data_IF_073475190029
#
_entry.id   IF_073475190029
#
_cell.length_a   1.000
_cell.length_b   1.000
_cell.length_c   1.000
_cell.angle_alpha   90.00
_cell.angle_beta   90.00
_cell.angle_gamma   90.00
#
_symmetry.space_group_name_H-M   'P 1'
#
loop_
_entity.id
_entity.type
_entity.pdbx_description
1 polymer ?
#
# COMPACT_ATOMS: atom_id res chain seq x y z
N UNK A 1 -69.17 32.09 31.91
CA UNK A 1 -68.58 31.97 31.28
C UNK A 1 -67.05 32.16 31.11
N UNK A 2 -66.16 31.59 31.41
CA UNK A 2 -64.79 31.74 31.84
C UNK A 2 -64.07 31.37 30.26
N UNK A 3 -63.51 32.02 29.61
CA UNK A 3 -62.37 32.03 28.51
C UNK A 3 -61.07 31.51 29.58
N UNK A 4 -60.66 30.19 28.81
CA UNK A 4 -59.05 29.73 29.07
C UNK A 4 -58.25 29.94 28.10
N UNK A 5 -57.43 31.08 28.20
CA UNK A 5 -56.42 31.46 27.22
C UNK A 5 -55.43 30.54 27.63
N UNK A 6 -55.07 29.19 26.37
CA UNK A 6 -53.53 28.52 26.90
C UNK A 6 -52.82 29.02 26.13
N UNK A 7 -52.00 29.39 27.00
CA UNK A 7 -50.35 29.63 26.26
C UNK A 7 -49.85 28.46 25.42
N UNK A 8 -49.51 27.95 24.59
CA UNK A 8 -48.68 27.58 24.29
C UNK A 8 -47.17 27.70 24.30
N UNK A 9 -46.26 27.17 24.86
CA UNK A 9 -45.23 27.53 25.29
C UNK A 9 -44.41 26.66 23.52
N UNK A 10 -43.71 27.26 22.76
CA UNK A 10 -42.74 27.02 22.28
C UNK A 10 -41.26 26.61 22.78
N UNK A 11 -41.33 25.12 23.26
CA UNK A 11 -39.90 24.70 23.79
C UNK A 11 -39.10 24.86 22.68
N UNK A 12 -38.33 26.01 22.43
CA UNK A 12 -37.38 26.39 21.38
C UNK A 12 -35.84 25.20 21.95
N UNK A 13 -36.14 24.13 21.03
CA UNK A 13 -34.32 23.07 21.54
C UNK A 13 -33.50 23.95 20.48
N UNK A 14 -32.55 24.98 21.52
CA UNK A 14 -31.36 25.24 20.91
C UNK A 14 -30.26 23.95 21.21
N UNK A 15 -30.16 22.80 20.27
CA UNK A 15 -29.27 22.20 19.64
C UNK A 15 -27.86 23.12 19.84
N UNK A 16 -27.22 22.92 21.40
CA UNK A 16 -25.77 23.60 21.12
C UNK A 16 -25.19 23.18 20.29
N UNK A 17 -24.71 23.84 18.60
CA UNK A 17 -23.69 23.57 18.34
C UNK A 17 -22.59 23.92 18.71
N UNK A 18 -21.88 23.10 19.48
CA UNK A 18 -20.70 22.39 19.71
C UNK A 18 -19.38 23.18 18.85
N UNK A 19 -19.46 24.06 18.73
CA UNK A 19 -18.32 24.77 18.19
C UNK A 19 -17.04 24.36 18.24
N UNK A 20 -16.20 23.21 18.34
CA UNK A 20 -15.39 22.15 18.37
C UNK A 20 -14.04 24.01 18.12
N UNK A 21 -13.14 23.77 19.37
CA UNK A 21 -12.23 25.07 19.49
C UNK A 21 -10.49 24.91 18.60
N UNK A 22 -10.60 25.90 18.34
CA UNK A 22 -8.76 25.38 17.55
C UNK A 22 -8.40 25.13 18.44
N UNK A 23 -8.35 24.79 19.48
CA UNK A 23 -7.56 23.44 20.88
C UNK A 23 -7.49 22.65 20.38
N UNK A 24 -8.68 22.08 19.60
CA UNK A 24 -8.97 20.56 19.42
C UNK A 24 -7.71 19.99 18.21
N UNK A 25 -7.41 20.67 17.14
CA UNK A 25 -6.31 20.10 16.36
C UNK A 25 -5.27 19.94 16.70
N UNK A 26 -4.46 21.13 18.07
CA UNK A 26 -3.21 20.84 18.12
C UNK A 26 -3.35 19.93 19.22
N UNK A 27 -4.13 18.95 19.84
CA UNK A 27 -4.45 18.01 20.02
C UNK A 27 -4.02 16.37 19.51
N UNK A 28 -4.52 16.76 18.46
CA UNK A 28 -3.79 15.73 17.52
C UNK A 28 -2.82 16.33 16.97
N UNK A 29 -2.06 17.32 16.66
CA UNK A 29 -0.84 17.51 16.16
C UNK A 29 0.25 17.25 16.52
N UNK A 30 0.23 17.20 18.19
CA UNK A 30 1.15 17.07 18.99
C UNK A 30 1.15 15.71 19.63
N UNK A 31 0.22 14.52 19.19
CA UNK A 31 -0.16 13.32 19.69
C UNK A 31 0.49 12.41 18.57
N UNK A 32 1.62 11.59 19.28
CA UNK A 32 2.22 10.98 18.52
C UNK A 32 1.15 9.06 17.97
N UNK A 33 0.21 9.52 18.28
CA UNK A 33 -0.63 8.52 17.82
C UNK A 33 -1.51 8.84 16.95
N UNK A 34 -1.63 10.18 16.08
CA UNK A 34 -1.66 10.33 15.16
C UNK A 34 -0.91 10.96 14.06
N UNK A 35 -1.14 10.76 12.63
CA UNK A 35 -0.58 11.62 11.86
C UNK A 35 -1.48 12.61 10.82
N UNK A 36 -0.76 13.48 9.98
CA UNK A 36 -1.45 14.62 8.96
C UNK A 36 -1.52 14.51 7.88
N UNK A 37 -2.21 15.00 6.93
CA UNK A 37 -1.95 15.81 5.62
C UNK A 37 -2.42 16.50 5.19
N UNK A 38 -1.85 17.64 4.22
CA UNK A 38 -2.17 18.97 4.20
C UNK A 38 -2.84 18.28 2.66
N UNK A 39 -4.61 18.49 2.29
CA UNK A 39 -5.06 18.29 1.08
C UNK A 39 -5.62 19.38 1.64
N UNK A 40 -6.24 20.02 0.50
CA UNK A 40 -7.45 20.98 -0.43
C UNK A 40 -8.32 19.75 -0.06
N UNK A 41 -9.58 19.59 0.28
CA UNK A 41 -10.27 18.62 0.63
C UNK A 41 -11.62 19.05 -0.12
N UNK A 42 -11.82 20.38 -0.33
CA UNK A 42 -12.97 21.02 -1.00
C UNK A 42 -12.75 21.71 -2.16
N UNK A 43 -11.46 21.64 -2.83
CA UNK A 43 -11.38 22.52 -3.92
C UNK A 43 -11.39 24.20 -3.86
N UNK A 44 -11.56 24.46 -2.56
CA UNK A 44 -11.18 25.62 -2.70
C UNK A 44 -10.02 26.60 -2.82
N UNK A 45 -9.35 25.83 -2.80
CA UNK A 45 -7.02 26.41 -3.23
C UNK A 45 -7.28 26.60 -1.92
N UNK A 46 -7.50 26.26 -0.59
CA UNK A 46 -6.81 26.67 0.87
C UNK A 46 -6.37 25.02 1.26
N UNK A 47 -5.43 24.66 1.54
CA UNK A 47 -4.80 23.72 2.12
C UNK A 47 -5.53 23.37 3.39
N UNK A 48 -5.98 22.35 3.87
CA UNK A 48 -6.64 21.89 4.87
C UNK A 48 -6.42 20.89 5.78
N UNK A 49 -6.70 20.40 6.52
CA UNK A 49 -5.64 19.00 7.34
C UNK A 49 -6.76 17.79 7.55
N UNK A 50 -6.42 16.64 6.89
CA UNK A 50 -6.99 15.52 7.22
C UNK A 50 -5.67 14.42 8.12
N UNK A 51 -6.30 14.46 9.57
CA UNK A 51 -5.72 13.26 10.55
C UNK A 51 -6.18 12.13 10.73
N UNK A 52 -5.39 11.01 10.90
CA UNK A 52 -5.32 9.99 10.58
C UNK A 52 -5.11 9.47 12.38
N UNK A 53 -5.42 8.45 12.79
CA UNK A 53 -4.66 7.46 13.45
C UNK A 53 -3.84 6.84 13.25
N UNK A 54 -2.64 6.52 14.20
CA UNK A 54 -1.71 5.44 13.40
C UNK A 54 -2.06 3.63 13.70
N UNK A 55 -1.47 3.60 13.10
CA UNK A 55 -1.80 1.73 13.20
C UNK A 55 -1.45 1.70 15.12
N UNK A 56 -2.81 0.70 15.47
CA UNK A 56 -2.77 0.41 16.69
C UNK A 56 -3.39 1.24 17.59
N UNK A 57 -4.04 2.24 17.36
CA UNK A 57 -4.40 3.67 17.97
C UNK A 57 -5.75 3.91 17.32
N UNK A 58 -6.26 2.51 17.37
CA UNK A 58 -7.94 2.51 16.67
C UNK A 58 -7.70 3.15 14.72
N UNK A 59 -8.90 3.38 14.23
CA UNK A 59 -9.18 4.02 12.81
C UNK A 59 -10.25 5.02 12.88
N UNK A 60 -9.58 6.17 13.57
CA UNK A 60 -10.10 7.93 14.08
C UNK A 60 -9.57 8.49 12.67
N UNK A 61 -11.07 8.98 12.18
CA UNK A 61 -10.47 9.82 10.64
C UNK A 61 -11.31 11.58 11.12
N UNK A 62 -10.21 12.29 10.95
CA UNK A 62 -11.10 13.64 10.97
C UNK A 62 -10.44 14.52 10.01
N UNK A 63 -11.10 15.44 9.51
CA UNK A 63 -11.34 16.51 8.57
C UNK A 63 -11.51 18.08 9.30
N UNK A 64 -10.49 18.65 9.32
CA UNK A 64 -10.35 19.93 9.65
C UNK A 64 -10.19 21.19 8.87
N UNK A 65 -11.13 21.57 8.32
CA UNK A 65 -11.24 22.59 7.11
C UNK A 65 -10.70 23.97 7.97
N UNK A 66 -9.31 24.66 7.04
CA UNK A 66 -9.04 25.73 7.13
C UNK A 66 -9.94 26.68 6.85
N UNK A 67 -10.47 27.60 8.42
CA UNK A 67 -10.79 29.17 7.92
C UNK A 67 -10.00 30.30 8.67
N UNK A 68 -9.34 30.88 7.63
CA UNK A 68 -8.31 32.37 8.18
C UNK A 68 -7.17 31.99 8.46
N UNK A 69 -6.88 31.73 10.12
CA UNK A 69 -5.99 31.23 11.33
C UNK A 69 -6.40 29.99 11.91
N UNK A 70 -7.46 29.87 11.53
CA UNK A 70 -8.38 28.77 12.35
C UNK A 70 -8.82 27.34 11.85
N UNK A 71 -8.58 26.30 12.15
CA UNK A 71 -9.34 24.67 11.61
C UNK A 71 -10.60 24.63 12.16
N UNK A 72 -11.67 24.11 11.43
CA UNK A 72 -12.75 23.45 11.63
C UNK A 72 -12.94 22.50 11.54
N UNK A 73 -13.36 21.14 12.67
CA UNK A 73 -13.95 20.20 12.46
C UNK A 73 -14.94 20.06 11.71
N UNK A 74 -14.83 19.50 10.55
CA UNK A 74 -15.92 19.60 9.38
C UNK A 74 -16.92 17.89 9.17
N UNK A 75 -15.68 16.91 9.35
CA UNK A 75 -15.98 15.42 9.61
C UNK A 75 -15.40 14.92 10.97
N UNK A 76 -15.46 13.71 11.13
CA UNK A 76 -14.76 12.38 11.55
C UNK A 76 -15.68 11.18 11.62
N UNK A 77 -14.72 9.99 11.15
CA UNK A 77 -14.88 9.44 10.76
C UNK A 77 -13.98 8.13 11.28
N UNK A 78 -14.01 6.84 9.94
CA UNK A 78 -12.98 5.85 10.20
C UNK A 78 -12.30 5.99 8.51
N UNK A 79 -10.96 5.57 9.26
CA UNK A 79 -9.61 5.77 8.12
C UNK A 79 -9.80 4.04 7.55
N UNK A 80 -10.81 3.35 7.90
CA UNK A 80 -10.50 1.96 7.13
C UNK A 80 -9.27 1.02 7.65
N UNK A 81 -8.83 1.21 9.04
CA UNK A 81 -7.89 0.08 9.10
C UNK A 81 -8.42 -0.27 10.30
N UNK A 82 -7.85 -1.59 11.00
CA UNK A 82 -8.04 -2.76 11.72
C UNK A 82 -6.89 -3.23 12.54
N UNK A 83 -7.09 -2.93 13.82
CA UNK A 83 -5.84 -3.94 14.69
C UNK A 83 -6.41 -5.16 14.66
N UNK A 84 -4.91 -5.84 14.11
CA UNK A 84 -4.63 -7.00 13.51
C UNK A 84 -4.91 -7.38 12.37
N UNK A 85 -5.51 -6.61 11.57
CA UNK A 85 -5.76 -6.66 10.28
C UNK A 85 -5.20 -5.45 9.08
N UNK A 86 -6.14 -4.78 8.49
CA UNK A 86 -5.48 -4.08 7.43
C UNK A 86 -5.38 -2.45 8.89
N UNK A 87 -3.85 -2.24 7.87
CA UNK A 87 -3.31 -1.05 8.31
C UNK A 87 -3.03 -0.06 7.48
N UNK A 88 -3.45 1.59 8.06
CA UNK A 88 -3.53 2.65 7.19
C UNK A 88 -2.23 2.88 6.79
N UNK A 89 -1.93 2.85 5.48
CA UNK A 89 -0.81 2.95 4.96
C UNK A 89 -0.41 4.68 4.00
N UNK A 90 -1.21 4.82 3.27
CA UNK A 90 -2.01 6.94 3.19
C UNK A 90 -2.76 7.47 2.93
N UNK A 91 -2.93 8.83 3.13
CA UNK A 91 -4.09 9.68 2.91
C UNK A 91 -3.39 10.13 1.73
N UNK A 92 -4.16 10.12 0.62
CA UNK A 92 -3.84 11.29 -0.56
C UNK A 92 -4.76 11.90 -1.21
N UNK A 93 -4.14 13.47 -1.77
CA UNK A 93 -5.23 13.53 -2.89
C UNK A 93 -5.03 13.23 -4.22
N UNK A 94 -5.86 12.89 -5.20
CA UNK A 94 -5.45 12.04 -6.36
C UNK A 94 -5.53 12.84 -7.12
N UNK A 95 -4.46 12.82 -7.96
CA UNK A 95 -4.44 13.29 -9.48
C UNK A 95 -5.74 14.29 -10.20
N UNK A 96 -6.98 13.49 -10.17
CA UNK A 96 -8.25 13.88 -10.47
C UNK A 96 -8.81 14.18 -9.93
N UNK A 97 -9.72 15.30 -9.99
CA UNK A 97 -10.58 15.91 -9.07
C UNK A 97 -11.86 15.00 -8.47
N UNK A 98 -12.21 14.62 -9.06
CA UNK A 98 -13.18 13.16 -9.23
C UNK A 98 -13.50 13.48 -7.90
N UNK A 99 -11.93 12.78 -7.20
CA UNK A 99 -11.80 12.29 -5.38
C UNK A 99 -11.01 13.45 -4.78
N UNK A 100 -11.64 13.90 -3.66
CA UNK A 100 -10.80 14.75 -2.89
C UNK A 100 -9.37 14.08 -2.48
N UNK A 101 -10.27 12.33 -1.86
CA UNK A 101 -9.90 12.07 -1.06
C UNK A 101 -9.30 10.52 -1.31
N UNK A 102 -8.43 9.93 -1.12
CA UNK A 102 -7.68 8.66 -1.23
C UNK A 102 -7.36 8.05 0.06
N UNK A 103 -7.98 6.96 0.51
CA UNK A 103 -7.46 6.47 1.91
C UNK A 103 -6.68 5.19 0.90
N UNK A 104 -5.47 4.78 1.80
CA UNK A 104 -4.67 3.44 1.41
C UNK A 104 -5.06 2.72 2.24
N UNK A 105 -5.07 1.44 2.44
CA UNK A 105 -4.65 0.32 3.86
C UNK A 105 -3.92 -0.91 3.38
N UNK A 106 -3.54 -1.80 3.86
CA UNK A 106 -2.52 -3.06 3.26
C UNK A 106 -2.46 -3.79 4.31
N UNK A 107 -2.73 -5.51 4.11
CA UNK A 107 -2.64 -6.65 4.78
C UNK A 107 -1.42 -6.76 4.65
N UNK A 108 -0.58 -7.10 5.50
CA UNK A 108 0.57 -8.21 5.61
C UNK A 108 0.77 -9.53 5.30
N UNK A 109 -0.21 -10.05 5.19
CA UNK A 109 -0.48 -11.30 5.26
C UNK A 109 -1.19 -11.99 4.18
N UNK A 110 -1.59 -11.00 3.20
CA UNK A 110 -2.21 -11.70 2.03
C UNK A 110 -1.69 -10.60 1.02
N UNK A 111 -0.43 -9.60 1.17
CA UNK A 111 -0.30 -8.93 -0.04
C UNK A 111 -1.51 -7.54 -0.95
N UNK A 112 -2.40 -7.39 0.23
CA UNK A 112 -3.84 -6.73 -0.44
C UNK A 112 -3.61 -5.41 0.07
N UNK A 113 -4.23 -4.87 -0.76
CA UNK A 113 -3.83 -3.14 -0.97
C UNK A 113 -5.31 -2.46 -1.22
N UNK A 114 -5.83 -2.14 -0.09
CA UNK A 114 -7.16 -1.66 -0.43
C UNK A 114 -7.22 0.30 -0.70
N UNK A 115 -7.57 0.60 -1.84
CA UNK A 115 -7.95 2.02 -1.98
C UNK A 115 -9.19 2.58 -1.52
N UNK A 116 -9.58 3.37 -0.89
CA UNK A 116 -10.97 3.79 -0.65
C UNK A 116 -11.04 5.30 -1.20
N UNK A 117 -12.31 5.45 -2.19
CA UNK A 117 -12.29 6.56 -2.94
C UNK A 117 -13.46 7.41 -2.51
N UNK A 118 -13.09 8.49 -1.59
CA UNK A 118 -14.33 9.58 -1.14
C UNK A 118 -14.41 10.84 -1.96
N UNK A 119 -15.56 11.08 -1.97
CA UNK A 119 -16.13 11.96 -2.28
C UNK A 119 -17.07 12.74 -1.71
N UNK A 120 -17.54 14.23 -1.79
CA UNK A 120 -18.18 14.74 -1.05
C UNK A 120 -19.80 15.08 -2.05
N UNK A 121 -21.01 14.67 -1.85
CA UNK A 121 -21.96 14.70 -2.19
C UNK A 121 -23.20 14.71 -1.30
N UNK A 122 -23.82 15.73 -1.66
CA UNK A 122 -24.80 15.69 -1.24
C UNK A 122 -24.66 16.52 0.49
N UNK A 123 -23.59 17.14 1.09
CA UNK A 123 -23.38 17.33 2.02
C UNK A 123 -22.81 16.71 2.74
N UNK A 124 -22.69 15.37 2.38
CA UNK A 124 -22.12 14.12 3.28
C UNK A 124 -20.51 13.34 2.51
N UNK A 125 -20.23 13.35 3.33
CA UNK A 125 -18.39 12.50 2.66
C UNK A 125 -19.21 10.95 2.96
N UNK A 126 -18.84 10.58 1.16
CA UNK A 126 -19.66 9.22 0.49
C UNK A 126 -18.36 8.16 0.06
N UNK A 127 -17.94 7.02 0.73
CA UNK A 127 -17.03 6.08 -0.12
C UNK A 127 -18.22 5.72 -1.71
N UNK A 128 -17.76 5.70 -2.73
CA UNK A 128 -17.90 5.71 -3.64
C UNK A 128 -17.24 4.52 -4.84
N UNK A 129 -16.28 4.38 -3.96
CA UNK A 129 -15.18 3.52 -4.52
C UNK A 129 -14.67 2.75 -3.89
N UNK A 130 -14.01 1.35 -3.95
CA UNK A 130 -13.08 0.79 -3.50
C UNK A 130 -12.30 -0.07 -4.36
N UNK A 131 -11.04 0.26 -4.67
CA UNK A 131 -9.70 -0.62 -5.85
C UNK A 131 -9.04 -1.47 -4.40
N UNK A 132 -9.33 -2.88 -4.54
CA UNK A 132 -8.64 -3.96 -4.00
C UNK A 132 -7.51 -4.48 -4.80
N UNK A 133 -6.45 -4.15 -4.77
CA UNK A 133 -4.92 -4.72 -5.16
C UNK A 133 -4.49 -6.16 -4.51
N UNK A 134 -4.80 -7.03 -5.20
CA UNK A 134 -4.23 -8.37 -4.50
C UNK A 134 -2.99 -8.99 -5.08
N UNK A 135 -1.80 -9.08 -4.35
CA UNK A 135 -0.14 -9.09 -5.18
C UNK A 135 0.03 -10.39 -4.67
N UNK A 136 0.95 -11.48 -5.73
CA UNK A 136 1.97 -12.34 -4.76
C UNK A 136 0.78 -13.70 -4.35
N UNK A 137 -0.60 -13.32 -4.78
CA UNK A 137 -1.52 -14.67 -4.83
C UNK A 137 -1.38 -15.85 -5.54
N UNK A 138 -1.09 -17.39 -4.76
CA UNK A 138 -1.39 -18.25 -5.54
C UNK A 138 -0.45 -19.24 -6.45
N UNK A 139 0.67 -18.46 -7.17
CA UNK A 139 1.41 -18.94 -8.24
C UNK A 139 2.49 -18.45 -8.60
N UNK A 140 2.01 -17.46 -9.07
CA UNK A 140 2.67 -16.25 -9.52
C UNK A 140 2.82 -15.15 -8.96
N UNK A 141 4.20 -14.29 -8.45
CA UNK A 141 4.57 -13.57 -7.78
C UNK A 141 4.75 -12.44 -8.65
N UNK A 142 4.37 -12.23 -10.36
CA UNK A 142 4.17 -11.41 -11.38
C UNK A 142 2.88 -10.58 -11.15
N UNK A 143 1.83 -11.69 -10.87
CA UNK A 143 0.34 -11.11 -11.37
C UNK A 143 0.30 -10.39 -10.18
N UNK A 144 -0.88 -9.32 -10.80
CA UNK A 144 -1.71 -8.44 -9.64
C UNK A 144 -2.75 -8.53 -10.10
N UNK A 145 -3.94 -8.84 -8.81
CA UNK A 145 -5.33 -8.80 -9.23
C UNK A 145 -5.85 -7.19 -9.20
N UNK A 146 -6.42 -7.05 -10.07
CA UNK A 146 -7.32 -5.22 -9.26
C UNK A 146 -8.67 -5.65 -9.26
N UNK A 147 -9.73 -6.44 -8.15
CA UNK A 147 -10.88 -5.85 -7.65
C UNK A 147 -11.55 -4.76 -7.75
N UNK A 148 -12.30 -4.37 -8.24
CA UNK A 148 -13.40 -2.80 -8.33
C UNK A 148 -14.15 -3.01 -7.84
N UNK A 149 -14.99 -1.98 -7.02
CA UNK A 149 -15.89 -2.17 -6.45
C UNK A 149 -16.56 -0.50 -6.56
N UNK A 150 -17.68 -0.43 -7.44
CA UNK A 150 -17.73 0.93 -8.05
C UNK A 150 -19.35 1.03 -7.53
N UNK A 151 -19.98 2.44 -7.26
CA UNK A 151 -21.45 2.86 -7.36
C UNK A 151 -21.65 2.84 -5.67
N UNK A 152 -20.81 2.39 -4.57
CA UNK A 152 -20.96 2.32 -3.64
C UNK A 152 -22.17 2.79 -2.53
N UNK A 153 -21.88 4.39 -3.02
CA UNK A 153 -22.69 5.45 -2.41
C UNK A 153 -22.78 5.16 -0.85
N UNK A 154 -21.44 5.15 0.02
CA UNK A 154 -21.11 4.78 1.50
C UNK A 154 -21.43 6.10 2.49
N UNK A 155 -22.43 6.28 3.31
CA UNK A 155 -21.59 7.69 4.38
C UNK A 155 -20.87 7.39 5.23
N UNK A 156 -19.47 8.09 4.92
CA UNK A 156 -18.55 7.14 5.57
C UNK A 156 -18.35 8.23 7.40
N UNK A 157 -19.69 8.95 7.55
CA UNK A 157 -19.40 9.04 9.14
C UNK A 157 -20.52 8.45 9.95
N UNK A 158 -21.06 7.34 9.22
CA UNK A 158 -21.64 6.49 10.00
C UNK A 158 -21.01 5.87 11.16
N UNK A 159 -21.34 5.12 12.05
CA UNK A 159 -21.01 4.52 12.98
C UNK A 159 -20.85 2.58 12.13
N UNK A 160 -19.72 2.13 12.37
CA UNK A 160 -19.56 1.11 11.55
C UNK A 160 -19.61 0.43 10.14
N UNK A 161 -18.79 1.73 9.94
CA UNK A 161 -18.94 1.78 8.24
C UNK A 161 -17.92 0.42 7.93
N UNK A 162 -17.29 0.36 8.48
CA UNK A 162 -16.66 -0.92 8.23
C UNK A 162 -17.85 -2.58 7.75
N UNK A 163 -18.89 -2.39 8.65
CA UNK A 163 -19.65 -3.91 8.60
C UNK A 163 -20.21 -3.52 7.46
N UNK A 164 -20.70 -2.76 7.13
CA UNK A 164 -21.14 -1.73 5.65
C UNK A 164 -20.26 -1.97 4.33
N UNK A 165 -19.16 -1.90 4.12
CA UNK A 165 -18.25 -2.60 3.28
C UNK A 165 -18.58 -3.87 1.99
N UNK A 166 -18.93 -3.60 1.16
CA UNK A 166 -19.04 -5.54 0.22
C UNK A 166 -18.50 -6.50 1.00
N UNK A 167 -18.87 -7.53 1.33
CA UNK A 167 -18.49 -8.85 2.13
C UNK A 167 -18.07 -9.44 0.60
N UNK A 168 -16.50 -9.06 0.43
CA UNK A 168 -16.15 -9.85 -0.95
C UNK A 168 -14.94 -10.97 -0.64
N UNK A 169 -15.50 -12.59 -0.89
CA UNK A 169 -14.63 -13.60 -1.18
C UNK A 169 -13.17 -13.55 -1.76
N UNK A 170 -12.52 -13.34 -1.12
CA UNK A 170 -10.78 -13.32 -1.21
C UNK A 170 -10.25 -14.55 -1.79
N UNK A 171 -11.59 -15.52 -2.29
CA UNK A 171 -10.91 -16.65 -2.47
C UNK A 171 -10.30 -16.71 -4.00
N UNK A 172 -9.50 -17.71 -4.92
CA UNK A 172 -8.63 -17.67 -5.76
C UNK A 172 -9.60 -17.43 -7.24
N UNK A 173 -11.21 -18.42 -6.65
CA UNK A 173 -12.04 -18.27 -7.81
C UNK A 173 -13.01 -17.15 -7.57
N UNK A 174 -12.98 -16.22 -6.56
CA UNK A 174 -13.30 -15.32 -6.87
C UNK A 174 -12.83 -13.89 -7.35
N UNK A 175 -11.21 -14.09 -7.36
CA UNK A 175 -10.44 -12.84 -7.89
C UNK A 175 -9.99 -13.32 -9.13
N UNK A 176 -10.09 -14.76 -9.84
CA UNK A 176 -9.89 -15.20 -10.97
C UNK A 176 -11.09 -14.90 -12.11
N UNK A 177 -12.07 -14.63 -11.03
CA UNK A 177 -13.80 -14.59 -11.77
C UNK A 177 -13.98 -13.20 -11.94
N UNK A 178 -13.68 -12.23 -11.47
CA UNK A 178 -14.23 -10.79 -11.06
C UNK A 178 -12.67 -9.84 -10.37
N UNK A 179 -12.35 -10.28 -10.65
CA UNK A 179 -11.09 -9.13 -10.79
C UNK A 179 -10.35 -8.90 -12.18
N UNK A 180 -9.68 -7.73 -12.42
CA UNK A 180 -8.86 -7.41 -13.91
C UNK A 180 -7.69 -8.15 -13.61
N UNK A 181 -6.81 -8.76 -14.71
CA UNK A 181 -5.85 -9.41 -14.15
C UNK A 181 -5.09 -8.39 -15.11
N UNK A 182 -4.01 -7.45 -13.85
CA UNK A 182 -3.29 -6.68 -14.18
C UNK A 182 -1.44 -7.82 -14.22
N UNK A 183 -0.54 -7.08 -14.44
CA UNK A 183 0.77 -7.49 -14.35
C UNK A 183 1.89 -6.25 -13.55
N UNK A 184 2.34 -6.93 -12.24
CA UNK A 184 3.30 -5.54 -11.87
C UNK A 184 4.27 -5.16 -12.57
N UNK A 185 5.02 -6.29 -13.09
CA UNK A 185 6.37 -5.54 -14.12
C UNK A 185 5.89 -5.00 -15.44
N UNK A 186 4.28 -5.08 -15.73
CA UNK A 186 4.18 -4.14 -17.05
C UNK A 186 3.77 -2.94 -16.38
N UNK A 187 3.08 -2.74 -15.38
CA UNK A 187 3.14 -1.41 -14.93
C UNK A 187 4.25 -0.59 -14.65
N UNK A 188 5.43 -1.30 -14.11
CA UNK A 188 6.62 -0.85 -13.47
C UNK A 188 7.31 -0.51 -15.16
N UNK A 189 7.18 -1.38 -16.08
CA UNK A 189 7.75 -1.45 -17.17
C UNK A 189 7.65 0.09 -17.54
N UNK A 190 6.19 0.16 -18.13
CA UNK A 190 5.18 1.42 -18.94
C UNK A 190 5.81 2.82 -18.21
N UNK A 191 5.81 2.99 -16.73
CA UNK A 191 6.20 3.61 -15.94
C UNK A 191 7.86 4.08 -16.14
N UNK A 192 8.34 2.98 -16.21
CA UNK A 192 9.95 3.46 -16.84
C UNK A 192 10.06 3.84 -18.14
N UNK A 193 9.69 3.29 -19.40
CA UNK A 193 9.25 3.90 -20.62
C UNK A 193 8.93 5.16 -20.41
N UNK A 194 7.90 5.39 -19.60
CA UNK A 194 7.41 6.86 -19.90
C UNK A 194 8.17 7.93 -19.86
N UNK A 195 9.01 7.45 -18.21
CA UNK A 195 9.87 8.41 -17.98
C UNK A 195 11.08 8.75 -18.36
N UNK A 196 11.28 7.60 -18.86
CA UNK A 196 13.20 7.90 -20.26
C UNK A 196 12.68 8.40 -21.38
N UNK A 197 11.64 8.46 -21.86
CA UNK A 197 11.09 9.30 -23.11
C UNK A 197 11.11 10.95 -22.55
N UNK A 198 10.59 10.89 -21.22
CA UNK A 198 10.42 12.35 -21.16
C UNK A 198 12.25 13.04 -20.30
N UNK A 199 13.26 12.54 -20.69
CA UNK A 199 14.67 12.66 -20.75
C UNK A 199 14.78 13.12 -19.38
N UNK A 200 13.90 12.70 -18.04
CA UNK A 200 13.91 13.28 -16.73
C UNK A 200 14.25 12.40 -15.71
N UNK A 201 14.93 10.98 -16.41
CA UNK A 201 15.61 10.02 -15.54
C UNK A 201 17.06 9.99 -15.92
N UNK A 202 17.29 9.68 -14.43
CA UNK A 202 18.73 9.23 -14.39
C UNK A 202 18.56 7.35 -14.51
N UNK A 203 19.11 6.97 -15.38
CA UNK A 203 18.84 5.99 -16.03
C UNK A 203 19.38 5.04 -14.99
N UNK A 204 20.85 5.26 -14.54
CA UNK A 204 20.76 4.46 -13.03
C UNK A 204 19.69 4.28 -11.92
N UNK A 205 18.98 5.12 -11.86
CA UNK A 205 17.97 5.18 -10.79
C UNK A 205 16.93 4.07 -11.18
N UNK A 206 16.44 4.43 -12.73
CA UNK A 206 15.47 3.45 -12.73
C UNK A 206 16.26 1.65 -13.26
N UNK A 207 16.95 1.75 -13.32
CA UNK A 207 17.94 0.53 -13.37
C UNK A 207 17.87 -0.26 -12.19
N UNK A 208 18.11 0.42 -11.24
CA UNK A 208 18.13 0.03 -9.37
C UNK A 208 16.80 -0.11 -9.16
N UNK A 209 16.09 0.63 -9.48
CA UNK A 209 14.62 -0.12 -9.30
C UNK A 209 14.01 -1.08 -9.77
N UNK A 210 14.35 -1.34 -11.10
CA UNK A 210 13.39 -2.45 -11.27
C UNK A 210 15.08 -3.58 -11.22
N UNK A 211 15.90 -3.50 -10.95
CA UNK A 211 16.83 -4.38 -10.48
C UNK A 211 16.08 -4.89 -8.78
N UNK A 212 15.87 -3.93 -8.15
CA UNK A 212 14.66 -4.09 -6.83
C UNK A 212 13.44 -4.90 -6.95
N UNK A 213 12.67 -4.46 -8.29
CA UNK A 213 11.74 -5.44 -8.80
C UNK A 213 11.76 -6.85 -8.75
N UNK A 214 12.88 -7.23 -9.54
CA UNK A 214 13.52 -8.76 -9.82
C UNK A 214 14.04 -8.64 -8.78
N UNK A 215 14.51 -8.63 -7.60
CA UNK A 215 15.03 -9.16 -6.36
C UNK A 215 13.83 -10.02 -5.47
N UNK A 216 12.44 -8.83 -5.98
CA UNK A 216 11.26 -9.26 -4.98
C UNK A 216 10.88 -10.48 -6.11
N UNK A 217 10.85 -10.58 -7.20
CA UNK A 217 10.11 -11.58 -8.16
C UNK A 217 11.51 -12.37 -8.69
N UNK A 218 11.77 -13.58 -7.91
CA UNK A 218 12.97 -14.25 -9.01
C UNK A 218 12.61 -14.70 -10.10
N UNK A 219 13.69 -14.35 -10.80
CA UNK A 219 14.10 -15.58 -12.33
C UNK A 219 13.41 -16.91 -12.08
N UNK A 220 12.16 -17.42 -12.93
CA UNK A 220 11.56 -18.62 -12.90
C UNK A 220 10.89 -18.58 -14.11
N UNK A 221 10.16 -19.45 -14.66
CA UNK A 221 10.06 -19.88 -15.58
C UNK A 221 8.32 -19.31 -15.81
N UNK A 222 7.93 -18.61 -14.47
CA UNK A 222 6.64 -17.75 -14.79
C UNK A 222 7.14 -16.24 -15.19
N UNK A 223 8.33 -15.79 -14.74
CA UNK A 223 8.65 -14.66 -14.95
C UNK A 223 9.79 -14.33 -16.07
N UNK A 224 10.12 -15.22 -16.33
CA UNK A 224 11.20 -15.43 -17.78
C UNK A 224 10.28 -14.31 -18.59
N UNK A 225 8.91 -14.35 -18.76
CA UNK A 225 8.45 -13.53 -20.09
C UNK A 225 8.46 -11.90 -19.99
N UNK A 226 8.93 -11.41 -18.20
CA UNK A 226 8.61 -10.12 -17.69
C UNK A 226 10.50 -9.69 -18.57
N UNK A 227 11.36 -10.46 -17.74
CA UNK A 227 12.39 -10.54 -17.97
C UNK A 227 13.10 -9.85 -19.37
N UNK A 228 12.39 -11.04 -20.18
CA UNK A 228 12.24 -10.85 -21.57
C UNK A 228 11.80 -9.58 -22.14
N UNK A 229 10.87 -8.92 -21.37
CA UNK A 229 10.54 -7.93 -22.19
C UNK A 229 11.22 -6.82 -22.16
N UNK A 230 11.78 -6.50 -20.67
CA UNK A 230 12.58 -5.39 -20.06
C UNK A 230 13.46 -5.43 -20.91
N UNK A 231 14.74 -6.72 -21.19
CA UNK A 231 15.47 -6.58 -22.01
C UNK A 231 15.47 -6.08 -23.92
N UNK A 232 13.99 -6.95 -24.13
CA UNK A 232 13.78 -6.17 -25.66
C UNK A 232 13.53 -5.08 -25.56
N UNK A 233 12.91 -4.30 -24.36
CA UNK A 233 12.83 -2.67 -23.86
C UNK A 233 14.33 -1.84 -24.21
N UNK A 234 15.41 -2.65 -23.32
CA UNK A 234 16.55 -2.28 -23.25
C UNK A 234 16.99 -2.09 -24.47
N UNK A 235 16.90 -3.07 -25.31
CA UNK A 235 17.32 -3.41 -26.50
C UNK A 235 17.03 -2.27 -27.57
N UNK A 236 15.69 -2.10 -27.73
CA UNK A 236 14.97 -0.70 -28.47
C UNK A 236 15.81 0.51 -28.40
N UNK A 237 15.39 1.10 -27.02
CA UNK A 237 16.29 2.06 -26.53
C UNK A 237 17.96 2.06 -26.66
N UNK A 238 18.45 1.58 -27.17
CA UNK A 238 20.01 1.85 -27.76
C UNK A 238 20.96 1.33 -25.78
N UNK A 239 20.22 1.02 -25.25
CA UNK A 239 20.79 1.05 -23.67
C UNK A 239 21.68 -0.45 -23.27
N UNK A 240 22.49 -0.16 -23.92
CA UNK A 240 23.56 -1.67 -24.32
C UNK A 240 24.25 -1.86 -22.79
N UNK A 241 24.58 -1.34 -22.03
CA UNK A 241 25.41 -1.13 -20.46
C UNK A 241 24.37 -1.71 -19.92
N UNK A 242 23.36 -1.18 -19.88
CA UNK A 242 22.19 -1.65 -18.91
C UNK A 242 21.49 -2.79 -18.97
N UNK A 243 21.45 -3.09 -20.12
CA UNK A 243 20.75 -4.46 -20.74
C UNK A 243 21.98 -6.01 -20.55
N UNK A 244 23.15 -5.47 -20.55
CA UNK A 244 24.56 -6.04 -20.05
C UNK A 244 24.43 -6.14 -18.72
N UNK A 245 24.32 -5.38 -17.91
CA UNK A 245 23.62 -5.12 -16.50
C UNK A 245 22.80 -6.27 -15.97
N UNK A 246 21.73 -6.23 -16.71
CA UNK A 246 20.44 -7.33 -16.00
C UNK A 246 20.82 -8.41 -16.71
N UNK A 247 21.37 -8.41 -18.04
CA UNK A 247 21.64 -9.99 -18.34
C UNK A 247 22.56 -10.54 -17.81
N UNK A 248 23.73 -10.02 -16.42
CA UNK A 248 24.81 -10.41 -16.31
C UNK A 248 23.89 -10.90 -14.37
N UNK A 249 22.84 -10.03 -14.25
CA UNK A 249 22.39 -10.44 -12.78
C UNK A 249 21.54 -11.56 -13.00
N UNK A 250 20.86 -11.96 -13.90
CA UNK A 250 19.62 -12.81 -14.70
C UNK A 250 21.11 -14.26 -14.28
N UNK A 251 22.16 -14.15 -15.13
CA UNK A 251 23.17 -15.17 -15.53
C UNK A 251 23.79 -15.47 -13.92
N UNK A 252 23.87 -14.63 -13.29
CA UNK A 252 24.43 -14.92 -11.80
C UNK A 252 23.44 -15.50 -10.97
N UNK A 253 22.02 -15.20 -10.85
CA UNK A 253 21.09 -15.79 -10.66
C UNK A 253 21.18 -17.42 -11.06
N UNK A 254 21.34 -17.40 -12.23
CA UNK A 254 21.26 -18.90 -12.71
C UNK A 254 22.05 -19.55 -11.88
N UNK A 255 23.27 -19.35 -11.80
CA UNK A 255 24.71 -19.58 -11.95
C UNK A 255 24.78 -20.02 -9.99
N UNK A 256 24.47 -19.11 -9.27
CA UNK A 256 24.64 -19.31 -7.57
C UNK A 256 23.84 -19.64 -6.92
N UNK A 257 23.65 -21.50 -7.26
CA UNK A 257 23.52 -22.06 -6.01
C UNK A 257 24.10 -22.51 -4.79
N UNK A 258 23.61 -21.97 -3.86
CA UNK A 258 24.13 -22.32 -2.75
C UNK A 258 23.59 -23.28 -1.91
N UNK A 259 24.35 -23.74 -0.73
CA UNK A 259 23.59 -24.75 0.41
C UNK A 259 23.48 -24.09 1.88
N UNK A 260 22.22 -24.35 2.47
CA UNK A 260 22.09 -24.42 3.59
C UNK A 260 23.20 -25.12 4.70
N UNK A 261 24.07 -24.63 5.77
CA UNK A 261 25.26 -25.70 6.19
C UNK A 261 24.45 -26.08 7.54
N UNK A 262 23.28 -25.27 8.23
CA UNK A 262 22.90 -25.10 9.13
C UNK A 262 21.50 -24.52 9.39
N UNK A 263 20.66 -25.34 10.79
CA UNK A 263 19.17 -25.09 10.59
C UNK A 263 19.52 -23.26 10.91
N UNK A 264 18.50 -22.18 9.57
CA UNK A 264 18.77 -21.12 9.92
C UNK A 264 17.31 -20.91 9.89
N UNK A 265 16.66 -19.22 10.48
CA UNK A 265 15.60 -18.71 10.25
C UNK A 265 16.05 -17.60 9.13
N UNK A 266 14.67 -17.56 7.91
CA UNK A 266 14.28 -16.44 7.55
C UNK A 266 13.77 -15.61 7.98
N UNK A 267 14.18 -14.19 7.18
CA UNK A 267 13.71 -12.51 7.67
C UNK A 267 12.97 -11.96 6.48
N UNK A 268 12.03 -11.36 6.80
CA UNK A 268 11.13 -10.94 5.90
C UNK A 268 11.76 -9.64 5.33
N UNK A 269 12.36 -8.99 6.74
CA UNK A 269 13.52 -7.91 6.22
C UNK A 269 14.94 -7.98 7.24
N UNK A 270 15.81 -7.56 6.85
CA UNK A 270 17.13 -7.40 7.63
C UNK A 270 16.69 -6.95 8.99
N UNK A 271 17.31 -8.12 10.11
CA UNK A 271 16.90 -7.70 11.11
C UNK A 271 15.24 -8.31 11.73
N UNK A 272 14.30 -8.54 11.00
CA UNK A 272 12.81 -8.24 11.27
C UNK A 272 13.02 -10.36 11.14
N UNK A 273 12.64 -11.53 11.97
CA UNK A 273 12.82 -12.43 11.92
C UNK A 273 11.45 -13.44 11.34
N UNK A 274 11.41 -13.70 10.91
CA UNK A 274 9.50 -15.13 10.36
C UNK A 274 10.14 -16.28 11.12
N UNK A 275 8.92 -16.94 11.68
CA UNK A 275 8.94 -18.42 11.55
C UNK A 275 9.55 -19.26 10.97
N UNK A 276 9.44 -18.97 9.68
CA UNK A 276 9.99 -19.59 8.72
C UNK A 276 11.84 -20.20 9.03
N UNK A 277 11.89 -21.28 8.51
CA UNK A 277 13.13 -21.33 8.46
C UNK A 277 14.05 -22.51 7.54
N UNK A 278 15.00 -22.93 7.01
CA UNK A 278 15.41 -23.76 5.83
C UNK A 278 16.85 -24.46 7.06
N UNK A 279 16.62 -25.94 6.36
CA UNK A 279 17.45 -26.71 6.89
C UNK A 279 18.71 -27.02 6.14
N UNK A 280 19.91 -27.55 6.94
CA UNK A 280 21.45 -28.25 6.40
C UNK A 280 20.65 -28.84 5.57
N UNK A 281 21.40 -28.50 4.34
CA UNK A 281 21.42 -28.98 2.60
C UNK A 281 20.43 -28.74 1.45
N UNK A 282 19.54 -27.78 2.37
CA UNK A 282 18.75 -26.85 1.42
C UNK A 282 19.10 -26.16 0.49
N UNK A 283 18.80 -25.82 -0.87
CA UNK A 283 19.38 -25.41 -2.01
C UNK A 283 18.61 -24.05 -2.34
N UNK A 284 19.78 -23.24 -2.29
CA UNK A 284 19.07 -21.61 -2.45
C UNK A 284 19.98 -21.27 -3.28
N UNK A 285 19.22 -19.73 -3.95
CA UNK A 285 20.15 -19.07 -5.13
C UNK A 285 20.17 -17.85 -4.31
N UNK A 286 21.27 -17.21 -4.41
CA UNK A 286 21.76 -15.86 -3.76
C UNK A 286 21.31 -15.11 -4.70
N UNK A 287 20.26 -14.02 -4.25
CA UNK A 287 19.62 -12.55 -5.17
C UNK A 287 20.73 -11.36 -5.01
N UNK A 288 21.06 -11.07 -3.37
CA UNK A 288 21.25 -9.91 -3.52
C UNK A 288 22.58 -10.09 -2.06
N UNK A 289 23.33 -9.63 -1.60
CA UNK A 289 24.05 -8.83 -0.57
C UNK A 289 23.67 -7.72 0.36
N UNK A 290 23.57 -8.10 1.20
CA UNK A 290 24.11 -6.52 2.03
C UNK A 290 24.87 -6.99 3.43
N UNK A 291 25.13 -5.84 3.89
CA UNK A 291 26.22 -5.83 5.10
C UNK A 291 24.80 -4.61 5.96
N UNK A 292 24.41 -4.88 6.99
CA UNK A 292 23.69 -4.39 8.36
C UNK A 292 24.76 -3.11 9.16
N UNK A 293 23.97 -2.17 9.87
CA UNK A 293 24.50 -1.25 10.49
C UNK A 293 25.19 -1.96 11.45
N UNK A 294 25.61 -3.10 12.18
CA UNK A 294 26.33 -3.93 12.70
C UNK A 294 27.20 -4.47 11.78
N UNK A 295 27.53 -4.38 10.45
CA UNK A 295 28.72 -4.96 10.05
C UNK A 295 28.11 -6.63 9.98
N UNK A 296 26.77 -6.79 9.97
CA UNK A 296 26.68 -8.69 9.62
C UNK A 296 26.26 -8.68 8.24
N UNK A 297 26.57 -9.61 7.39
CA UNK A 297 26.37 -9.68 6.35
C UNK A 297 25.19 -10.66 6.08
N UNK A 298 24.23 -10.76 5.05
CA UNK A 298 22.96 -11.00 5.29
C UNK A 298 22.97 -11.30 3.33
N UNK A 299 22.22 -12.51 3.19
CA UNK A 299 21.84 -13.14 1.96
C UNK A 299 20.58 -12.74 1.34
N UNK A 300 19.91 -11.87 0.16
CA UNK A 300 18.75 -12.01 0.10
C UNK A 300 18.01 -13.19 -0.42
N UNK A 301 17.80 -14.45 -0.45
CA UNK A 301 17.77 -15.68 -1.07
C UNK A 301 16.39 -16.13 -1.75
N UNK A 302 16.21 -17.22 -3.37
CA UNK A 302 14.97 -17.44 -3.46
C UNK A 302 15.71 -18.94 -3.22
N UNK A 303 14.59 -20.09 -2.59
CA UNK A 303 14.54 -20.81 -2.19
C UNK A 303 13.18 -21.41 -3.26
N UNK A 304 13.27 -22.60 -3.27
CA UNK A 304 12.14 -23.86 -3.69
C UNK A 304 12.28 -24.84 -3.68
N UNK A 305 10.83 -25.12 -2.35
CA UNK A 305 10.56 -26.23 -1.72
C UNK A 305 9.14 -26.59 -2.49
N UNK A 306 8.11 -26.79 -0.92
CA UNK A 306 6.51 -26.97 -1.48
C UNK A 306 6.25 -25.73 -1.85
N UNK A 307 6.81 -24.50 -1.57
CA UNK A 307 6.55 -22.81 -1.48
C UNK A 307 7.86 -22.46 -2.24
N UNK A 308 7.88 -21.43 -3.23
CA UNK A 308 8.57 -20.45 -3.79
C UNK A 308 8.53 -19.53 -2.78
N UNK A 309 10.25 -19.12 -2.27
CA UNK A 309 10.33 -18.20 -0.87
C UNK A 309 11.43 -17.13 -1.19
N UNK A 310 10.95 -15.91 -0.97
CA UNK A 310 12.03 -14.56 -1.09
C UNK A 310 12.28 -13.93 -0.13
N UNK A 311 13.28 -14.52 0.64
CA UNK A 311 13.93 -13.76 2.17
C UNK A 311 15.27 -13.49 2.33
N UNK A 312 15.79 -12.94 3.30
CA UNK A 312 16.77 -12.66 4.19
C UNK A 312 16.88 -13.82 4.79
N UNK A 313 18.49 -14.17 4.71
CA UNK A 313 18.98 -14.95 5.98
C UNK A 313 20.71 -14.52 6.01
N UNK A 314 21.31 -14.73 7.63
CA UNK A 314 22.01 -14.22 7.91
C UNK A 314 23.31 -15.13 6.35
N UNK A 315 24.60 -14.41 6.11
CA UNK A 315 25.42 -15.43 5.17
C UNK A 315 26.05 -16.25 6.01
N UNK A 316 26.07 -16.52 7.02
CA UNK A 316 26.85 -17.51 8.14
C UNK A 316 26.30 -18.61 7.82
N UNK A 317 24.98 -18.40 7.40
CA UNK A 317 23.92 -19.76 6.86
C UNK A 317 24.30 -20.60 6.06
N UNK A 318 24.79 -20.17 5.13
CA UNK A 318 25.14 -20.14 3.54
C UNK A 318 26.11 -20.39 3.17
N UNK A 319 26.57 -21.99 2.49
CA UNK A 319 27.66 -22.12 1.78
C UNK A 319 27.88 -21.45 0.55
N UNK A 320 29.07 -20.65 0.06
CA UNK A 320 29.26 -20.04 -1.19
C UNK A 320 29.93 -21.26 -2.27
N UNK A 321 30.68 -22.50 -1.87
CA UNK A 321 30.61 -22.97 -3.11
C UNK A 321 30.47 -23.85 -3.86
#
# INVERSE_FOLDING_TARGET
MKLITSINKIILFIFPFSCFSSSDIKYYLNNNEFFNRDIDIDNDGVVDKVISSINGFGDDLFFFKKNKNNYELIFKGSNFSEDGGARINDIKKPKDKEYPIIITTNTDKLNIMNSYYIAYNNKKWILEKINTEVSGFIEDYSKKYICKFDELNLDISIPDIKDKLPNYDLSDEYIRSNCELGYFFEDSLNNFIKRFNENNINIINGIERYRKLLLIYPYSDSTKKEYSIILNELSKLKLINEKNYLENIITRRVSNTSRVINKSYLYSSIGVRSDMYLIKGDRVHILEERIDEHGIKWFFINYKGKKEINMWIKADSVDLN
#
